data_IF_930378859118
#
_entry.id   IF_930378859118
#
_cell.length_a   1.000
_cell.length_b   1.000
_cell.length_c   1.000
_cell.angle_alpha   90.00
_cell.angle_beta   90.00
_cell.angle_gamma   90.00
#
_symmetry.space_group_name_H-M   'P 1'
#
loop_
_entity.id
_entity.type
_entity.pdbx_description
1 polymer ?
#
# COMPACT_ATOMS: atom_id res chain seq x y z
N UNK A 1 -2.66 17.30 -30.84
CA UNK A 1 -3.14 16.36 -29.70
C UNK A 1 -2.44 15.55 -28.75
N UNK A 2 -2.09 15.99 -27.42
CA UNK A 2 -1.13 15.69 -26.50
C UNK A 2 -1.49 14.23 -26.12
N UNK A 3 -0.49 13.54 -26.45
CA UNK A 3 -0.95 12.18 -25.69
C UNK A 3 -0.80 12.17 -23.97
N UNK A 4 -2.48 12.04 -23.38
CA UNK A 4 -2.80 12.15 -22.10
C UNK A 4 -2.01 11.44 -21.30
N UNK A 5 -1.74 11.45 -20.38
CA UNK A 5 -1.27 11.58 -18.73
C UNK A 5 -2.43 10.39 -18.60
N UNK A 6 -2.14 9.05 -19.12
CA UNK A 6 -2.58 8.18 -17.91
C UNK A 6 -2.23 8.01 -16.72
N UNK A 7 -4.11 8.38 -16.50
CA UNK A 7 -3.83 8.91 -14.54
C UNK A 7 -2.94 7.30 -14.14
N UNK A 8 -2.01 7.82 -13.29
CA UNK A 8 -1.19 7.19 -12.76
C UNK A 8 -1.75 6.03 -11.81
N UNK A 9 -2.63 6.84 -11.31
CA UNK A 9 -3.61 5.56 -10.39
C UNK A 9 -3.96 4.25 -11.18
N UNK A 10 -5.04 4.90 -12.47
CA UNK A 10 -4.57 3.39 -13.50
C UNK A 10 -3.83 2.22 -13.71
N UNK A 11 -2.22 3.34 -14.13
CA UNK A 11 -1.26 2.69 -14.71
C UNK A 11 -0.58 1.66 -13.56
N UNK A 12 -0.77 2.64 -11.92
CA UNK A 12 0.01 1.56 -11.04
C UNK A 12 -1.11 0.23 -10.80
N UNK A 13 -2.76 0.51 -10.70
CA UNK A 13 -3.62 -0.36 -10.64
C UNK A 13 -3.56 -1.72 -11.77
N UNK A 14 -3.48 -1.11 -12.86
CA UNK A 14 -2.97 -2.28 -14.16
C UNK A 14 -1.94 -3.21 -13.60
N UNK A 15 -0.90 -2.61 -13.07
CA UNK A 15 0.22 -3.42 -13.13
C UNK A 15 0.07 -4.60 -11.55
N UNK A 16 -0.78 -3.86 -10.76
CA UNK A 16 -1.24 -4.98 -9.74
C UNK A 16 -1.85 -5.95 -9.99
N UNK A 17 -2.88 -5.83 -11.54
CA UNK A 17 -3.30 -6.95 -11.92
C UNK A 17 -2.64 -8.06 -12.49
N UNK A 18 -1.51 -7.79 -12.75
CA UNK A 18 -0.79 -8.62 -13.33
C UNK A 18 -0.10 -10.12 -12.75
N UNK A 19 -0.62 -11.07 -13.13
CA UNK A 19 -0.02 -12.88 -12.83
C UNK A 19 1.40 -12.47 -11.71
N UNK A 20 1.98 -12.06 -12.27
CA UNK A 20 3.30 -12.18 -12.30
C UNK A 20 3.80 -10.96 -10.94
N UNK A 21 3.21 -10.22 -10.66
CA UNK A 21 2.99 -8.97 -9.83
C UNK A 21 2.98 -9.79 -8.12
N UNK A 22 1.71 -10.77 -8.38
CA UNK A 22 1.18 -11.91 -7.33
C UNK A 22 2.38 -12.75 -7.05
N UNK A 23 2.78 -13.44 -8.04
CA UNK A 23 4.15 -14.16 -7.95
C UNK A 23 5.43 -13.91 -7.79
N UNK A 24 5.37 -12.77 -7.51
CA UNK A 24 6.98 -11.74 -7.01
C UNK A 24 6.47 -11.43 -5.33
N UNK A 25 5.69 -11.04 -5.35
CA UNK A 25 5.07 -10.03 -3.98
C UNK A 25 4.53 -10.92 -3.17
N UNK A 26 3.77 -12.07 -3.48
CA UNK A 26 2.96 -13.24 -3.00
C UNK A 26 1.61 -12.57 -2.67
N UNK A 27 1.30 -12.80 -1.51
CA UNK A 27 -0.42 -12.87 -0.46
C UNK A 27 -0.48 -11.21 -0.09
N UNK A 28 0.53 -10.37 -0.17
CA UNK A 28 0.56 -9.18 0.39
C UNK A 28 1.49 -8.26 -0.33
N UNK A 29 0.56 -7.66 -1.12
CA UNK A 29 1.34 -6.06 -1.86
C UNK A 29 2.41 -5.37 -1.29
N UNK A 30 2.25 -5.73 0.12
CA UNK A 30 3.22 -3.99 0.83
C UNK A 30 4.22 -4.96 1.62
N UNK A 31 5.41 -4.29 1.98
CA UNK A 31 6.61 -4.89 2.69
C UNK A 31 6.07 -5.13 4.19
N UNK A 32 6.39 -6.51 4.73
CA UNK A 32 6.25 -6.81 5.83
C UNK A 32 5.26 -7.38 6.37
N UNK A 33 4.44 -7.90 5.07
CA UNK A 33 3.31 -8.83 4.88
C UNK A 33 2.19 -8.32 5.97
N UNK A 34 1.67 -9.30 6.38
CA UNK A 34 0.55 -9.52 7.21
C UNK A 34 1.59 -9.68 8.53
N UNK A 35 2.49 -9.61 9.32
CA UNK A 35 3.25 -9.22 10.45
C UNK A 35 3.11 -8.19 10.77
N UNK A 36 3.37 -7.06 9.58
CA UNK A 36 3.27 -5.45 9.51
C UNK A 36 1.87 -5.09 9.68
N UNK A 37 0.97 -5.50 8.63
CA UNK A 37 -0.30 -4.89 9.09
C UNK A 37 -1.03 -5.32 10.50
N UNK A 38 -0.67 -6.95 11.32
CA UNK A 38 -0.97 -6.65 12.52
C UNK A 38 -0.18 -5.23 13.39
N UNK A 39 0.95 -4.97 13.12
CA UNK A 39 1.91 -4.09 14.30
C UNK A 39 0.57 -2.69 13.51
N UNK A 40 0.51 -2.75 12.17
CA UNK A 40 -0.55 -1.38 12.14
C UNK A 40 -1.64 -0.97 12.63
N UNK A 41 -2.18 -2.19 12.43
CA UNK A 41 -3.74 -2.48 13.20
C UNK A 41 -3.53 -2.00 15.00
N UNK A 42 -2.64 -2.83 15.56
CA UNK A 42 -2.31 -3.06 16.60
C UNK A 42 -2.12 -1.27 17.40
N UNK A 43 -0.82 -0.54 16.52
CA UNK A 43 -0.73 0.61 16.80
C UNK A 43 -1.82 1.83 16.61
N UNK A 44 -3.21 1.63 15.43
CA UNK A 44 -4.38 2.04 15.30
C UNK A 44 -5.44 1.67 15.94
N UNK A 45 -4.98 0.86 17.18
CA UNK A 45 -5.98 0.60 18.61
C UNK A 45 -7.30 -0.38 17.63
N UNK A 46 -7.23 -0.74 16.88
CA UNK A 46 -8.24 -1.83 16.17
C UNK A 46 -8.78 -2.92 17.44
N UNK A 47 -9.74 -2.82 17.31
CA UNK A 47 -10.82 -4.13 18.55
C UNK A 47 -11.61 -4.54 17.89
N UNK A 48 -12.31 -6.15 17.97
CA UNK A 48 -13.36 -6.60 17.41
C UNK A 48 -14.88 -5.48 16.97
N UNK A 49 -15.12 -4.18 18.03
CA UNK A 49 -15.96 -3.55 17.93
C UNK A 49 -15.45 -2.31 16.80
N UNK A 50 -14.46 -2.19 15.97
CA UNK A 50 -14.24 -1.47 15.15
C UNK A 50 -14.53 -1.72 13.52
N UNK A 51 -14.95 -0.60 12.98
CA UNK A 51 -15.22 -0.47 11.37
C UNK A 51 -14.30 0.11 10.44
N UNK A 52 -13.40 -0.76 9.88
CA UNK A 52 -12.31 -0.42 9.59
C UNK A 52 -12.14 0.05 7.83
N UNK A 53 -11.70 1.32 7.47
CA UNK A 53 -11.87 1.27 5.93
C UNK A 53 -10.32 0.77 6.01
N UNK A 54 -10.47 0.40 5.04
CA UNK A 54 -8.78 -0.23 4.18
C UNK A 54 -8.96 0.14 2.77
N UNK A 55 -7.98 0.94 2.46
CA UNK A 55 -8.10 2.30 1.68
C UNK A 55 -6.90 1.67 0.50
N UNK A 56 -6.76 1.53 -0.80
CA UNK A 56 -5.88 0.97 -2.13
C UNK A 56 -5.95 -1.02 -1.34
N UNK A 57 -6.87 -1.17 -0.87
CA UNK A 57 -6.82 -2.53 -0.09
C UNK A 57 -6.32 -4.27 -1.34
N UNK A 58 -5.99 -3.28 -2.54
CA UNK A 58 -5.37 -4.40 -3.34
C UNK A 58 -6.35 -5.79 -3.68
N UNK A 59 -5.61 -7.20 -3.36
CA UNK A 59 -6.37 -8.05 -3.03
C UNK A 59 -6.57 -8.47 -1.75
N UNK A 60 -7.28 -7.46 -0.84
CA UNK A 60 -7.70 -7.86 0.43
C UNK A 60 -6.95 -8.62 1.44
N UNK A 61 -5.50 -8.65 1.19
CA UNK A 61 -4.89 -9.50 2.42
C UNK A 61 -5.12 -8.52 3.54
N UNK A 62 -4.89 -7.26 3.80
CA UNK A 62 -4.61 -6.66 4.72
C UNK A 62 -6.14 -6.74 6.02
N UNK A 63 -7.46 -6.64 4.96
CA UNK A 63 -8.39 -6.69 5.31
C UNK A 63 -8.56 -7.68 5.94
N UNK A 64 -8.78 -9.08 5.35
CA UNK A 64 -8.44 -10.62 6.13
C UNK A 64 -7.88 -10.85 7.08
N UNK A 65 -7.03 -9.91 6.99
CA UNK A 65 -5.86 -10.16 8.57
C UNK A 65 -6.44 -9.55 9.35
N UNK A 66 -6.81 -8.18 9.54
CA UNK A 66 -7.81 -7.45 10.55
C UNK A 66 -9.05 -8.20 10.84
N UNK A 67 -9.79 -8.82 10.01
CA UNK A 67 -10.61 -9.51 10.10
C UNK A 67 -10.63 -10.55 10.74
N UNK A 68 -10.20 -11.41 10.40
CA UNK A 68 -9.51 -13.07 11.42
C UNK A 68 -8.87 -12.26 13.03
N UNK A 69 -8.13 -11.71 12.60
CA UNK A 69 -7.01 -11.47 13.87
C UNK A 69 -7.37 -11.00 14.99
N UNK A 70 -7.97 -9.50 14.59
CA UNK A 70 -8.86 -8.81 15.25
C UNK A 70 -10.23 -8.48 15.46
N UNK A 71 -11.05 -9.51 14.75
CA UNK A 71 -12.39 -9.82 14.88
C UNK A 71 -12.89 -8.67 14.59
N UNK A 72 -12.41 -7.55 13.82
CA UNK A 72 -13.31 -6.16 12.88
C UNK A 72 -14.21 -6.40 11.98
N UNK A 73 -14.55 -5.29 11.73
CA UNK A 73 -15.01 -5.47 10.32
C UNK A 73 -14.52 -4.61 9.61
N UNK A 74 -13.94 -4.99 8.23
CA UNK A 74 -13.25 -3.90 7.19
C UNK A 74 -14.16 -4.24 5.70
N UNK A 75 -13.86 -2.44 5.89
CA UNK A 75 -14.31 -2.10 4.12
C UNK A 75 -13.46 -1.99 3.35
N UNK A 76 -12.62 -2.91 2.54
CA UNK A 76 -12.00 -2.28 1.77
C UNK A 76 -12.27 -1.67 0.47
N UNK A 77 -11.24 -0.92 -0.30
CA UNK A 77 -11.79 0.08 -1.50
C UNK A 77 -9.74 0.21 -2.31
N UNK A 78 -10.31 -0.16 -3.66
CA UNK A 78 -9.28 0.05 -5.12
C UNK A 78 -10.07 0.27 -6.02
N UNK A 79 -8.92 1.18 -6.96
CA UNK A 79 -9.42 1.06 -8.17
C UNK A 79 -9.08 0.21 -8.92
N UNK A 80 -8.94 -1.16 -8.95
CA UNK A 80 -8.83 -1.91 -9.52
C UNK A 80 -10.30 -3.25 -9.23
N UNK A 81 -11.06 -3.41 -9.75
CA UNK A 81 -11.81 -4.50 -10.32
C UNK A 81 -11.53 -5.58 -10.27
N UNK A 82 -10.50 -5.55 -10.44
CA UNK A 82 -9.57 -7.09 -11.02
C UNK A 82 -9.50 -7.69 -9.12
N UNK A 83 -8.52 -6.64 -8.85
CA UNK A 83 -8.21 -7.18 -7.17
C UNK A 83 -8.99 -7.21 -6.42
N UNK A 84 -10.51 -6.15 -6.47
CA UNK A 84 -11.24 -6.56 -5.56
C UNK A 84 -12.57 -7.59 -5.56
N UNK A 85 -12.49 -8.32 -7.10
CA UNK A 85 -13.22 -9.39 -7.17
C UNK A 85 -11.97 -10.52 -6.27
N UNK A 86 -10.68 -10.15 -7.12
CA UNK A 86 -9.87 -11.57 -6.00
C UNK A 86 -9.92 -11.71 -4.49
N UNK A 87 -9.81 -10.49 -4.19
CA UNK A 87 -10.10 -9.65 -2.55
C UNK A 87 -11.33 -10.62 -1.77
N UNK A 88 -12.49 -10.11 -2.80
CA UNK A 88 -13.88 -10.93 -2.28
C UNK A 88 -14.12 -12.72 -2.54
N UNK A 89 -12.92 -12.91 -3.52
CA UNK A 89 -12.91 -14.79 -3.36
C UNK A 89 -12.24 -15.11 -2.50
N UNK A 90 -11.24 -14.28 -2.24
CA UNK A 90 -10.03 -14.91 -1.05
C UNK A 90 -10.80 -15.16 0.33
N UNK A 91 -11.63 -13.80 0.33
CA UNK A 91 -12.49 -13.43 1.70
C UNK A 91 -13.77 -14.71 1.58
N UNK A 92 -14.36 -15.04 0.82
CA UNK A 92 -15.28 -16.28 0.87
C UNK A 92 -14.38 -17.51 1.09
N UNK A 93 -13.26 -18.16 0.35
CA UNK A 93 -12.40 -18.80 0.85
C UNK A 93 -11.77 -19.12 2.20
N UNK A 94 -11.59 -18.24 2.48
CA UNK A 94 -11.53 -17.63 4.52
C UNK A 94 -12.47 -17.92 5.32
N UNK A 95 -13.79 -17.47 4.96
CA UNK A 95 -15.19 -17.87 6.02
C UNK A 95 -15.23 -15.98 6.31
N UNK A 96 -14.50 -15.11 5.31
CA UNK A 96 -14.57 -13.97 6.16
C UNK A 96 -15.86 -12.83 5.55
N UNK A 97 -16.99 -13.64 4.83
CA UNK A 97 -17.71 -12.49 4.34
C UNK A 97 -18.58 -11.80 4.59
N UNK A 98 -18.58 -12.38 5.84
CA UNK A 98 -19.98 -11.95 7.44
C UNK A 98 -18.87 -10.17 7.28
N UNK A 99 -17.51 -10.31 7.60
CA UNK A 99 -16.45 -9.30 8.37
C UNK A 99 -16.13 -8.16 7.38
N UNK A 100 -15.78 -8.46 5.65
CA UNK A 100 -15.30 -8.25 4.67
C UNK A 100 -16.20 -7.84 3.70
N UNK A 101 -16.19 -6.70 2.96
CA UNK A 101 -16.93 -5.94 2.29
C UNK A 101 -15.50 -5.17 1.72
N UNK A 102 -15.96 -5.52 -0.09
CA UNK A 102 -15.08 -4.46 -0.97
C UNK A 102 -15.97 -3.25 -1.81
N UNK A 103 -15.57 -2.73 -2.15
CA UNK A 103 -15.85 -1.13 -2.84
C UNK A 103 -15.06 -0.37 -3.90
N UNK A 104 -15.37 -0.67 -4.98
CA UNK A 104 -14.54 -0.08 -5.94
C UNK A 104 -14.49 1.71 -5.71
N UNK A 105 -13.17 2.40 -5.41
CA UNK A 105 -12.95 3.96 -5.31
C UNK A 105 -11.77 4.56 -5.49
N UNK A 106 -11.77 5.33 -5.76
CA UNK A 106 -10.52 5.80 -5.84
C UNK A 106 -10.17 6.81 -4.35
N UNK A 107 -9.19 7.05 -3.84
CA UNK A 107 -8.84 7.04 -2.58
C UNK A 107 -9.13 8.51 -2.15
N UNK A 108 -8.92 9.61 -3.74
CA UNK A 108 -9.54 10.84 -3.21
C UNK A 108 -11.20 11.45 -3.98
N UNK A 109 -11.46 10.20 -3.39
CA UNK A 109 -12.83 10.08 -3.98
C UNK A 109 -13.73 9.15 -3.27
N UNK A 110 -13.87 8.85 -1.73
CA UNK A 110 -14.47 7.95 -1.38
C UNK A 110 -15.93 8.04 -1.34
N UNK A 111 -16.86 6.79 -1.53
CA UNK A 111 -17.86 6.96 -1.69
C UNK A 111 -18.91 6.69 -0.38
N UNK A 112 -18.03 7.48 0.91
CA UNK A 112 -18.31 6.55 1.68
C UNK A 112 -19.12 8.14 3.08
N UNK A 113 -20.09 8.15 3.69
CA UNK A 113 -20.66 9.27 4.22
C UNK A 113 -19.94 9.40 5.66
N UNK A 114 -19.54 10.95 5.77
CA UNK A 114 -18.95 11.08 6.96
C UNK A 114 -18.81 10.57 8.33
N UNK A 115 -17.83 10.20 8.41
CA UNK A 115 -17.77 9.44 10.45
C UNK A 115 -18.10 8.25 10.60
N UNK A 116 -17.79 7.86 9.19
CA UNK A 116 -18.41 6.09 9.23
C UNK A 116 -17.64 4.56 9.62
N UNK A 117 -16.46 5.31 9.97
CA UNK A 117 -15.16 4.42 10.44
C UNK A 117 -14.89 4.93 11.68
N UNK A 118 -14.22 3.86 12.30
CA UNK A 118 -13.35 4.04 13.48
C UNK A 118 -12.03 4.15 13.32
N UNK A 119 -11.41 3.40 12.51
CA UNK A 119 -9.68 3.29 11.97
C UNK A 119 -10.15 3.27 10.17
N UNK A 120 -8.99 4.05 9.94
CA UNK A 120 -8.96 3.93 8.08
C UNK A 120 -7.45 3.64 7.96
N UNK A 121 -6.84 2.71 7.11
CA UNK A 121 -5.69 2.38 6.66
C UNK A 121 -5.41 2.00 5.43
N UNK A 122 -3.89 2.47 5.25
CA UNK A 122 -3.85 2.70 3.89
C UNK A 122 -2.38 2.06 3.91
N UNK A 123 -1.69 1.36 3.03
CA UNK A 123 -0.70 0.14 3.04
C UNK A 123 0.33 0.46 1.93
N UNK A 124 1.05 1.16 1.73
CA UNK A 124 2.29 1.31 1.13
C UNK A 124 1.71 1.98 -0.42
N UNK A 125 0.63 2.51 -0.70
CA UNK A 125 -0.12 3.62 -1.65
C UNK A 125 -0.43 4.46 -1.34
N UNK A 126 -0.37 5.55 -0.41
CA UNK A 126 -0.13 6.79 -0.34
C UNK A 126 0.33 7.50 -0.91
N UNK A 127 1.96 7.52 -1.04
CA UNK A 127 2.50 7.81 -1.95
C UNK A 127 2.35 7.54 -3.47
N UNK A 128 1.36 6.69 -4.35
CA UNK A 128 1.36 7.04 -5.35
C UNK A 128 0.41 7.55 -5.97
N UNK A 129 -0.98 7.81 -5.09
CA UNK A 129 -1.88 9.25 -5.43
C UNK A 129 -1.61 10.07 -5.87
N UNK A 130 -2.35 10.30 -6.51
CA UNK A 130 -2.10 11.55 -7.89
C UNK A 130 -1.81 13.10 -6.68
N UNK A 131 -2.83 13.18 -5.79
CA UNK A 131 -2.35 14.08 -4.36
C UNK A 131 -3.05 13.60 -3.38
N UNK A 132 -2.00 13.63 -2.36
CA UNK A 132 -2.17 13.05 -1.45
C UNK A 132 -3.24 13.72 0.01
N UNK A 133 -2.68 14.78 -0.37
CA UNK A 133 -3.66 15.96 0.39
C UNK A 133 -4.99 15.70 0.55
N UNK A 134 -5.27 15.33 -1.13
CA UNK A 134 -6.92 15.49 -0.81
C UNK A 134 -7.27 13.80 -0.43
N UNK A 135 -6.60 12.64 -0.87
CA UNK A 135 -6.81 11.33 -0.27
C UNK A 135 -6.46 11.46 1.22
N UNK A 136 -5.41 12.02 1.43
CA UNK A 136 -5.30 12.33 3.68
C UNK A 136 -7.10 13.05 4.01
N UNK A 137 -7.70 14.12 3.19
CA UNK A 137 -8.86 15.04 3.47
C UNK A 137 -10.35 13.77 3.78
N UNK A 138 -10.08 12.71 2.70
CA UNK A 138 -11.01 12.30 2.31
C UNK A 138 -11.09 10.69 3.58
N UNK A 139 -10.05 10.26 4.16
CA UNK A 139 -9.65 9.40 5.15
C UNK A 139 -9.90 10.51 6.04
N UNK A 140 -9.79 11.21 6.19
CA UNK A 140 -10.04 12.27 7.46
C UNK A 140 -11.66 12.21 7.70
N UNK A 141 -11.99 12.51 6.44
CA UNK A 141 -13.54 12.68 6.34
C UNK A 141 -14.44 11.80 6.92
N UNK A 142 -13.86 10.57 6.22
CA UNK A 142 -14.38 8.81 6.62
C UNK A 142 -14.67 8.30 7.72
N UNK A 143 -13.66 8.95 8.32
CA UNK A 143 -13.07 8.52 10.04
C UNK A 143 -14.35 9.51 11.31
N UNK A 144 -15.05 8.44 12.00
CA UNK A 144 -15.73 8.89 13.08
C UNK A 144 -14.44 10.61 14.06
N UNK A 145 -15.24 11.35 14.66
CA UNK A 145 -14.35 12.29 15.48
C UNK A 145 -13.62 11.37 16.24
N UNK A 146 -12.34 11.20 16.85
CA UNK A 146 -11.61 10.81 17.58
C UNK A 146 -11.34 9.48 16.93
N UNK A 147 -11.39 9.04 15.33
CA UNK A 147 -10.93 8.07 15.07
C UNK A 147 -10.21 8.08 14.21
N UNK A 148 -9.09 7.04 14.13
CA UNK A 148 -7.90 7.00 13.92
C UNK A 148 -7.87 6.71 12.17
N UNK A 149 -6.56 6.99 11.73
CA UNK A 149 -5.51 6.62 10.57
C UNK A 149 -4.60 5.73 10.68
N UNK A 150 -4.09 4.82 10.42
CA UNK A 150 -2.32 3.88 10.30
C UNK A 150 -2.30 4.36 8.97
N UNK A 151 -0.88 4.77 8.39
CA UNK A 151 -0.43 4.52 7.39
C UNK A 151 0.46 3.27 7.27
N UNK A 152 1.35 2.81 6.41
CA UNK A 152 2.37 2.07 6.61
C UNK A 152 3.21 2.62 5.12
N UNK A 153 4.21 2.91 4.86
CA UNK A 153 4.85 3.40 3.61
C UNK A 153 6.38 3.65 3.29
N UNK A 154 6.91 3.49 1.93
CA UNK A 154 8.51 4.03 1.97
C UNK A 154 8.59 5.39 2.43
N UNK A 155 9.18 6.03 2.79
CA UNK A 155 10.34 7.04 2.90
C UNK A 155 11.67 7.66 2.30
N UNK A 156 12.24 8.82 1.84
CA UNK A 156 13.32 9.28 1.81
C UNK A 156 13.64 9.86 2.81
N UNK A 157 15.31 9.62 3.05
CA UNK A 157 16.43 10.51 3.57
C UNK A 157 16.96 11.41 2.65
N UNK A 158 17.50 11.03 1.73
CA UNK A 158 17.96 11.83 0.27
C UNK A 158 16.75 11.45 -0.72
N UNK A 159 17.03 12.47 -1.81
CA UNK A 159 16.16 12.17 -3.23
C UNK A 159 16.66 11.14 -3.68
N UNK A 160 16.07 10.53 -4.69
CA UNK A 160 15.85 8.90 -4.96
C UNK A 160 16.72 9.01 -5.90
N UNK A 161 17.95 8.13 -6.60
CA UNK A 161 18.97 7.97 -7.86
C UNK A 161 17.88 8.16 -8.98
N UNK A 162 18.35 8.51 -10.21
CA UNK A 162 17.96 8.64 -11.26
C UNK A 162 16.58 7.05 -11.83
N UNK A 163 17.89 6.09 -11.71
CA UNK A 163 17.40 4.84 -12.06
C UNK A 163 15.85 4.22 -11.01
N UNK A 164 15.96 5.04 -9.83
CA UNK A 164 14.81 4.79 -9.49
C UNK A 164 12.92 5.85 -9.87
N UNK A 165 13.78 6.72 -10.30
CA UNK A 165 12.82 7.87 -10.96
C UNK A 165 11.38 7.78 -11.72
N UNK A 166 11.98 6.89 -12.35
CA UNK A 166 11.11 6.07 -13.93
C UNK A 166 9.96 5.70 -12.78
N UNK A 167 9.26 5.04 -14.05
CA UNK A 167 7.90 4.13 -13.67
C UNK A 167 8.04 2.94 -12.51
N UNK A 168 8.95 2.01 -12.93
CA UNK A 168 9.67 1.11 -12.03
C UNK A 168 9.68 1.60 -10.63
N UNK A 169 10.31 2.53 -10.33
CA UNK A 169 10.43 3.18 -9.18
C UNK A 169 9.40 3.53 -8.44
N UNK A 170 8.31 4.08 -9.05
CA UNK A 170 6.98 4.91 -8.52
C UNK A 170 6.28 3.67 -8.07
N UNK A 171 6.16 2.23 -9.27
CA UNK A 171 5.85 0.97 -8.52
C UNK A 171 6.13 0.82 -7.23
N UNK A 172 7.10 0.64 -7.12
CA UNK A 172 7.82 0.15 -5.90
C UNK A 172 8.01 0.79 -4.93
N UNK A 173 6.62 2.36 -5.00
CA UNK A 173 6.47 3.06 -4.18
C UNK A 173 7.76 4.04 -3.42
N UNK A 174 8.66 3.72 -4.13
CA UNK A 174 10.13 4.68 -3.83
C UNK A 174 9.90 6.03 -4.69
N UNK A 175 9.41 5.93 -5.79
CA UNK A 175 10.05 7.63 -6.59
C UNK A 175 8.69 8.12 -6.34
N UNK A 176 8.49 9.40 -5.50
CA UNK A 176 7.56 10.41 -4.81
C UNK A 176 6.65 10.00 -3.45
N UNK A 177 7.48 8.94 -2.82
CA UNK A 177 7.74 9.22 -1.19
C UNK A 177 8.63 10.12 -0.59
N UNK A 178 7.88 11.20 0.48
CA UNK A 178 7.98 12.18 1.34
C UNK A 178 9.12 11.52 1.98
N UNK A 179 10.00 12.80 2.63
CA UNK A 179 10.21 12.32 3.99
C UNK A 179 9.58 11.66 5.19
N UNK A 180 10.02 11.05 6.28
CA UNK A 180 9.32 10.89 7.64
C UNK A 180 8.61 12.69 8.12
N UNK A 181 9.12 13.26 7.98
CA UNK A 181 8.45 14.58 8.36
C UNK A 181 7.63 15.09 7.24
N UNK A 182 7.88 15.16 6.26
CA UNK A 182 6.55 15.07 5.22
C UNK A 182 5.41 14.22 5.15
N UNK A 183 5.46 13.09 5.52
CA UNK A 183 4.40 12.51 6.04
C UNK A 183 3.84 12.75 7.42
N UNK A 184 4.41 13.72 8.78
CA UNK A 184 3.98 14.29 9.27
C UNK A 184 3.24 15.64 8.95
N UNK A 185 4.14 16.01 8.56
CA UNK A 185 3.54 17.58 7.87
C UNK A 185 2.04 17.51 6.68
N UNK A 186 1.81 16.76 6.01
CA UNK A 186 0.95 16.07 5.25
C UNK A 186 -0.19 15.72 6.26
N UNK A 187 -0.05 14.92 7.06
CA UNK A 187 -1.50 14.40 8.21
C UNK A 187 -1.60 15.75 8.82
N UNK A 188 -0.67 16.53 9.36
CA UNK A 188 -0.96 17.99 10.24
C UNK A 188 -1.61 18.86 9.40
N UNK A 189 -1.09 19.00 8.07
CA UNK A 189 -1.64 19.65 7.07
C UNK A 189 -3.64 19.36 6.75
N UNK A 190 -3.88 18.14 6.73
CA UNK A 190 -5.29 17.28 6.59
C UNK A 190 -5.73 17.14 7.70
N UNK A 191 -5.11 17.95 8.66
CA UNK A 191 -6.08 17.86 10.01
C UNK A 191 -6.08 17.11 11.25
N UNK A 192 -5.16 16.09 11.33
CA UNK A 192 -4.75 14.98 11.99
C UNK A 192 -3.90 14.86 13.23
N UNK A 193 -4.38 15.18 14.56
CA UNK A 193 -3.31 15.31 15.91
C UNK A 193 -2.71 13.95 16.26
N UNK A 194 -2.10 13.93 17.30
CA UNK A 194 -1.60 12.52 18.13
C UNK A 194 -0.64 11.83 16.96
N UNK A 195 -0.09 12.77 16.13
CA UNK A 195 0.65 11.67 14.76
C UNK A 195 2.37 11.33 15.49
N UNK A 196 2.30 9.90 15.12
CA UNK A 196 3.96 9.03 15.28
C UNK A 196 3.90 8.21 14.34
N UNK A 197 4.96 8.56 14.28
CA UNK A 197 5.85 8.13 13.31
C UNK A 197 6.72 6.76 13.80
N UNK A 198 7.00 5.76 13.91
CA UNK A 198 8.01 4.60 13.74
C UNK A 198 8.52 3.93 12.48
N UNK A 199 10.09 4.14 12.07
CA UNK A 199 11.07 3.44 11.36
C UNK A 199 10.55 2.09 11.31
N UNK A 200 10.22 1.24 10.14
CA UNK A 200 10.50 -0.34 10.56
C UNK A 200 10.98 -0.88 9.19
N UNK A 201 12.32 -0.83 9.04
CA UNK A 201 13.51 -0.73 7.86
C UNK A 201 13.66 -2.69 7.87
N UNK A 202 12.99 -3.35 8.88
CA UNK A 202 13.39 -4.97 9.01
C UNK A 202 12.44 -4.86 7.74
N UNK A 203 11.57 -4.70 7.40
CA UNK A 203 10.32 -5.11 6.47
C UNK A 203 10.76 -5.03 5.15
N UNK A 204 12.00 -4.32 4.92
CA UNK A 204 12.61 -3.88 3.25
C UNK A 204 13.33 -5.42 2.67
N UNK A 205 14.33 -5.26 4.13
CA UNK A 205 15.44 -6.42 3.83
C UNK A 205 14.72 -7.95 3.43
N UNK A 206 13.11 -8.04 4.22
CA UNK A 206 12.73 -9.47 4.45
C UNK A 206 12.37 -9.77 2.79
N UNK A 207 11.49 -8.68 2.71
CA UNK A 207 10.53 -8.29 1.08
C UNK A 207 11.72 -8.91 0.28
N UNK A 208 12.51 -7.39 -0.05
CA UNK A 208 13.79 -8.21 -0.87
C UNK A 208 14.04 -9.16 -1.25
N UNK A 209 14.59 -10.08 -0.37
CA UNK A 209 15.14 -11.04 -0.04
C UNK A 209 13.80 -12.22 -0.73
N UNK A 210 12.55 -11.90 -0.47
CA UNK A 210 11.78 -12.91 -1.04
C UNK A 210 11.63 -12.86 -2.15
N UNK A 211 11.28 -11.26 -2.49
CA UNK A 211 11.20 -10.81 -4.47
C UNK A 211 12.63 -11.91 -5.15
N UNK A 212 13.61 -11.54 -4.61
CA UNK A 212 14.91 -11.84 -5.10
C UNK A 212 15.13 -13.86 -5.37
N UNK A 213 14.34 -14.48 -4.31
CA UNK A 213 14.11 -15.89 -4.52
C UNK A 213 13.07 -16.43 -5.46
N UNK A 214 12.19 -15.23 -5.10
CA UNK A 214 11.23 -16.23 -6.24
C UNK A 214 11.22 -15.56 -7.47
N UNK A 215 12.15 -14.67 -7.80
CA UNK A 215 12.64 -14.40 -9.35
C UNK A 215 13.52 -15.21 -9.70
N UNK A 216 14.06 -15.75 -8.94
CA UNK A 216 15.34 -16.96 -8.87
C UNK A 216 14.72 -18.44 -9.22
N UNK A 217 13.54 -18.22 -9.04
CA UNK A 217 12.85 -19.73 -8.80
C UNK A 217 11.90 -19.80 -10.54
N UNK A 218 10.93 -18.56 -10.17
CA UNK A 218 10.37 -18.15 -11.60
C UNK A 218 11.24 -18.41 -12.94
N UNK A 219 12.39 -17.65 -12.84
CA UNK A 219 13.40 -18.00 -13.77
C UNK A 219 14.16 -18.89 -14.35
N UNK A 220 14.72 -19.64 -13.04
CA UNK A 220 15.29 -21.19 -13.12
C UNK A 220 14.09 -22.09 -14.27
N UNK A 221 12.49 -22.00 -13.76
CA UNK A 221 11.41 -22.98 -14.40
C UNK A 221 11.02 -22.33 -15.73
N UNK A 222 12.09 -21.11 -16.34
CA UNK A 222 11.22 -20.65 -17.52
C UNK A 222 9.58 -19.80 -17.67
N UNK A 223 9.22 -20.03 -16.23
CA UNK A 223 8.08 -18.94 -16.30
C UNK A 223 7.50 -18.30 -16.46
N UNK A 224 8.59 -17.29 -16.39
CA UNK A 224 8.74 -15.86 -16.67
C UNK A 224 10.04 -15.45 -18.11
N UNK A 225 9.61 -14.54 -19.29
CA UNK A 225 10.53 -14.13 -20.09
C UNK A 225 9.91 -12.51 -19.53
N UNK A 226 11.20 -11.92 -20.06
CA UNK A 226 11.35 -10.24 -20.12
C UNK A 226 10.03 -9.84 -21.04
N UNK A 227 9.54 -10.88 -21.74
CA UNK A 227 8.02 -10.77 -22.68
C UNK A 227 6.51 -10.64 -22.14
N UNK A 228 6.58 -11.38 -21.00
CA UNK A 228 5.78 -11.39 -19.68
C UNK A 228 5.15 -9.97 -19.02
N UNK A 229 6.52 -9.40 -18.94
CA UNK A 229 6.42 -7.89 -18.23
C UNK A 229 5.44 -6.99 -19.30
N UNK A 230 4.46 -6.10 -19.22
CA UNK A 230 3.50 -5.31 -19.93
C UNK A 230 4.24 -4.25 -20.34
N UNK A 231 5.37 -3.70 -19.82
CA UNK A 231 5.83 -2.72 -20.16
C UNK A 231 7.55 -2.31 -20.27
N UNK A 232 7.78 -2.26 -21.24
CA UNK A 232 9.54 -2.22 -21.27
C UNK A 232 10.07 -2.03 -20.18
N UNK A 233 9.93 -2.69 -19.06
CA UNK A 233 10.89 -2.17 -17.94
C UNK A 233 12.39 -2.55 -18.58
N UNK A 234 12.87 -2.62 -19.40
CA UNK A 234 14.36 -3.33 -19.67
C UNK A 234 14.40 -4.48 -18.71
N UNK A 235 15.84 -4.46 -18.54
CA UNK A 235 16.34 -5.54 -17.49
C UNK A 235 16.17 -5.27 -15.70
N UNK A 236 15.03 -5.40 -14.89
CA UNK A 236 14.93 -5.51 -13.60
C UNK A 236 16.05 -5.42 -12.53
N UNK A 237 17.19 -6.39 -13.01
CA UNK A 237 18.20 -6.47 -12.12
C UNK A 237 18.66 -5.12 -11.81
N UNK A 238 19.52 -4.47 -12.62
CA UNK A 238 20.19 -3.08 -12.25
C UNK A 238 18.98 -2.39 -10.95
N UNK A 239 17.75 -2.18 -11.58
CA UNK A 239 16.98 -1.35 -10.68
C UNK A 239 16.88 -1.73 -9.43
N UNK A 240 16.70 -3.08 -9.42
CA UNK A 240 16.68 -3.81 -7.75
C UNK A 240 17.96 -3.64 -7.30
N UNK A 241 19.01 -3.16 -7.61
CA UNK A 241 20.27 -3.75 -7.25
C UNK A 241 20.28 -2.21 -6.28
N UNK A 242 19.91 -1.16 -7.65
CA UNK A 242 20.22 0.53 -6.88
C UNK A 242 19.42 0.89 -6.11
N UNK A 243 17.99 -0.43 -5.64
CA UNK A 243 17.26 -0.11 -4.49
C UNK A 243 17.90 -0.91 -3.57
N UNK A 244 18.34 -1.42 -3.59
CA UNK A 244 19.11 -2.12 -2.39
C UNK A 244 20.17 -1.58 -1.79
N UNK A 245 21.17 -0.59 -2.79
CA UNK A 245 21.79 -0.21 -2.57
C UNK A 245 21.59 1.49 -1.48
N UNK A 246 20.20 2.15 -2.30
CA UNK A 246 19.94 3.04 -1.86
C UNK A 246 18.73 2.89 0.00
N UNK A 247 18.67 1.70 -0.14
CA UNK A 247 18.15 1.46 1.50
C UNK A 247 19.05 1.10 2.36
N UNK A 248 20.70 0.54 2.02
CA UNK A 248 21.10 -0.17 2.53
C UNK A 248 22.04 1.21 2.86
N UNK A 249 22.12 2.34 2.14
CA UNK A 249 22.73 3.07 2.46
C UNK A 249 22.10 4.03 3.08
N UNK A 250 21.24 3.98 3.54
CA UNK A 250 19.92 4.75 4.09
C UNK A 250 19.14 6.25 3.66
N UNK A 251 19.39 5.93 2.19
CA UNK A 251 18.62 7.26 1.73
C UNK A 251 17.35 6.93 1.57
N UNK A 252 16.90 5.10 1.51
CA UNK A 252 15.11 5.26 2.06
C UNK A 252 14.64 4.42 3.12
N UNK A 253 13.82 4.26 3.76
CA UNK A 253 13.16 3.18 4.61
C UNK A 253 12.00 3.64 4.27
N UNK A 254 11.35 2.18 5.27
CA UNK A 254 9.85 2.17 5.84
C UNK A 254 9.20 2.21 6.78
N UNK A 255 8.48 3.14 7.12
CA UNK A 255 7.49 3.55 8.12
C UNK A 255 6.01 3.06 8.48
N UNK A 256 5.84 3.24 9.81
CA UNK A 256 3.95 3.45 9.95
C UNK A 256 4.00 4.59 10.95
N UNK A 257 3.37 5.19 10.63
CA UNK A 257 2.81 6.39 11.05
C UNK A 257 1.30 6.08 11.45
N UNK A 258 0.77 6.45 12.32
CA UNK A 258 -0.59 6.84 12.83
C UNK A 258 -1.12 8.09 13.38
N UNK A 259 -2.51 8.67 13.37
CA UNK A 259 -2.42 9.61 13.97
C UNK A 259 -4.28 9.60 14.03
N UNK A 260 -4.57 10.77 14.89
CA UNK A 260 -5.92 10.47 15.09
C UNK A 260 -7.27 11.68 14.70
N UNK A 261 -8.24 11.49 13.67
CA UNK A 261 -8.86 12.70 14.22
C UNK A 261 -9.06 13.81 15.19
N UNK A 262 -9.23 14.77 15.16
CA UNK A 262 -9.65 15.87 15.93
C UNK A 262 -11.02 16.23 16.09
#
# INVERSE_FOLDING_TARGET
>A
MSATSQNLASCCANLYELPIVEQLLGESFHPGGARLTRKLASASLISPQSNVLDVACGNGNSARVIAADFGATVTGCDYSALNLARASAASQAAGLTGKTQFVRASAEQLPFAPGSFDVSLCECSLCLFENMDTALQQLRSALKPGGRTGISDFFLNTPAPDSLNGLLGRVLCVAGAPSADGYREALSGAGFDFIRIRRVNWTLTDTIQRIRHRFKLLAATKTITAADLPIDFGDPAPVLADLEDFIASGGAGYLIATARRS
#
